data_IF_614106041263
#
_entry.id   IF_614106041263
#
_cell.length_a   1.000
_cell.length_b   1.000
_cell.length_c   1.000
_cell.angle_alpha   90.00
_cell.angle_beta   90.00
_cell.angle_gamma   90.00
#
_symmetry.space_group_name_H-M   'P 1'
#
loop_
_entity.id
_entity.type
_entity.pdbx_description
1 polymer ?
#
# COMPACT_ATOMS: atom_id res chain seq x y z
N UNK A 1 -1.54 -81.00 13.99
CA UNK A 1 -2.14 -80.34 12.58
C UNK A 1 -1.46 -78.97 12.92
N UNK A 2 -0.30 -78.79 11.82
CA UNK A 2 0.59 -77.37 11.77
C UNK A 2 -0.35 -76.55 11.03
N UNK A 3 -0.72 -75.54 10.64
CA UNK A 3 -1.09 -74.57 9.69
C UNK A 3 0.22 -74.02 9.64
N UNK A 4 0.86 -73.50 8.08
CA UNK A 4 1.34 -72.65 8.11
C UNK A 4 0.89 -71.81 7.55
N UNK A 5 1.13 -70.26 8.24
CA UNK A 5 0.66 -69.07 7.45
C UNK A 5 1.72 -68.22 6.21
N UNK A 6 1.18 -68.38 5.00
CA UNK A 6 1.93 -67.72 3.94
C UNK A 6 1.91 -66.27 4.26
N UNK A 7 2.55 -65.57 4.34
CA UNK A 7 2.98 -64.10 4.86
C UNK A 7 3.37 -63.55 3.15
N UNK A 8 2.52 -62.30 2.98
CA UNK A 8 2.46 -61.86 1.58
C UNK A 8 3.27 -60.51 1.92
N UNK A 9 4.10 -60.58 1.78
CA UNK A 9 5.54 -59.68 1.84
C UNK A 9 4.59 -58.31 0.78
N UNK A 10 4.01 -57.48 1.09
CA UNK A 10 3.79 -55.86 -0.16
C UNK A 10 5.15 -55.46 0.14
N UNK A 11 5.91 -55.38 -1.06
CA UNK A 11 6.80 -54.67 -1.53
C UNK A 11 5.61 -53.35 -1.64
N UNK A 12 5.97 -52.61 -1.15
CA UNK A 12 5.20 -50.51 -1.28
C UNK A 12 6.55 -50.31 -2.44
N UNK A 13 6.42 -50.23 -3.49
CA UNK A 13 7.46 -49.57 -4.51
C UNK A 13 6.94 -47.80 -3.69
N UNK A 14 8.09 -47.05 -3.28
CA UNK A 14 8.21 -45.58 -2.66
C UNK A 14 8.20 -45.19 -4.80
N UNK A 15 6.92 -44.81 -5.16
CA UNK A 15 6.99 -43.77 -6.36
C UNK A 15 8.00 -42.10 -5.80
N UNK A 16 9.20 -42.34 -6.17
CA UNK A 16 9.65 -41.12 -5.66
C UNK A 16 8.94 -40.28 -7.29
N UNK A 17 8.19 -39.28 -6.74
CA UNK A 17 7.64 -38.28 -7.70
C UNK A 17 8.99 -36.96 -7.48
N UNK A 18 9.62 -37.35 -8.69
CA UNK A 18 10.60 -36.38 -9.07
C UNK A 18 9.82 -35.23 -9.18
N UNK A 19 9.40 -34.17 -8.53
CA UNK A 19 8.96 -33.20 -8.82
C UNK A 19 9.74 -32.15 -9.70
N UNK A 20 9.10 -32.09 -10.59
CA UNK A 20 9.38 -31.32 -11.78
C UNK A 20 9.66 -29.92 -11.75
N UNK A 21 10.71 -29.65 -11.36
CA UNK A 21 10.75 -27.89 -11.10
C UNK A 21 9.93 -27.24 -12.11
N UNK A 22 8.87 -26.14 -11.87
CA UNK A 22 8.19 -25.66 -12.68
C UNK A 22 9.49 -24.16 -13.20
N UNK A 23 8.40 -23.39 -14.55
CA UNK A 23 9.68 -22.48 -14.53
C UNK A 23 8.08 -21.65 -15.03
N UNK A 24 8.32 -20.12 -15.10
CA UNK A 24 7.64 -19.32 -15.59
C UNK A 24 7.54 -19.38 -17.47
N UNK A 25 6.17 -19.65 -18.21
CA UNK A 25 6.72 -19.88 -19.29
C UNK A 25 5.93 -18.47 -19.70
N UNK A 26 5.03 -17.60 -18.95
CA UNK A 26 4.41 -16.89 -19.90
C UNK A 26 3.84 -15.91 -18.48
N UNK A 27 3.73 -14.75 -18.55
CA UNK A 27 3.06 -13.57 -17.35
C UNK A 27 1.87 -13.11 -18.25
N UNK A 28 0.79 -13.93 -18.21
CA UNK A 28 -0.53 -13.16 -19.02
C UNK A 28 -0.52 -11.65 -18.34
N UNK A 29 -0.92 -11.28 -16.93
CA UNK A 29 -1.01 -10.56 -16.53
C UNK A 29 -0.94 -10.69 -14.68
N UNK A 30 -0.71 -9.43 -14.19
CA UNK A 30 -0.12 -9.06 -12.77
C UNK A 30 -0.67 -10.65 -12.21
N UNK A 31 -2.00 -10.73 -12.27
CA UNK A 31 -2.57 -12.10 -11.70
C UNK A 31 -2.45 -12.94 -11.96
N UNK A 32 -1.90 -13.15 -12.91
CA UNK A 32 -2.10 -14.84 -14.18
C UNK A 32 -1.03 -15.10 -15.15
N UNK A 33 -0.69 -16.22 -14.75
CA UNK A 33 0.60 -16.86 -15.27
C UNK A 33 0.65 -18.41 -15.80
N UNK A 34 1.55 -18.81 -16.86
CA UNK A 34 1.53 -20.16 -17.27
C UNK A 34 2.89 -20.60 -16.76
N UNK A 35 2.60 -21.70 -15.84
CA UNK A 35 3.99 -22.72 -15.94
C UNK A 35 4.03 -23.40 -16.52
N UNK A 36 5.31 -23.80 -16.43
CA UNK A 36 5.87 -25.46 -17.71
C UNK A 36 6.60 -26.17 -17.04
N UNK A 37 6.28 -27.17 -16.65
CA UNK A 37 6.92 -28.38 -15.62
C UNK A 37 6.56 -29.81 -16.39
N UNK A 38 7.82 -30.45 -16.77
CA UNK A 38 8.38 -31.55 -18.17
C UNK A 38 7.17 -31.80 -19.06
N UNK A 39 7.32 -30.51 -19.93
CA UNK A 39 6.02 -30.05 -21.24
C UNK A 39 5.29 -30.19 -21.20
N UNK A 40 4.51 -30.30 -19.76
CA UNK A 40 3.02 -29.77 -19.55
C UNK A 40 3.14 -28.07 -19.23
N UNK A 41 2.26 -27.74 -19.71
CA UNK A 41 1.68 -26.47 -19.22
C UNK A 41 0.51 -26.14 -18.50
N UNK A 42 0.37 -25.19 -17.55
CA UNK A 42 -0.57 -24.57 -16.16
C UNK A 42 -1.00 -23.49 -16.48
N UNK A 43 -2.06 -23.18 -16.18
CA UNK A 43 -2.55 -21.38 -15.87
C UNK A 43 -2.52 -21.38 -14.49
N UNK A 44 -1.87 -20.62 -13.61
CA UNK A 44 -2.02 -20.28 -12.26
C UNK A 44 -2.06 -18.51 -11.85
N UNK A 45 -2.87 -18.21 -11.20
CA UNK A 45 -3.45 -17.47 -10.64
C UNK A 45 -2.56 -16.95 -9.05
N UNK A 46 -2.31 -15.41 -8.65
CA UNK A 46 -2.14 -14.57 -7.76
C UNK A 46 -3.68 -14.39 -7.44
N UNK A 47 -3.62 -13.84 -5.62
CA UNK A 47 -4.55 -13.58 -5.11
C UNK A 47 -4.49 -11.79 -5.54
N UNK A 48 -5.35 -10.79 -5.11
CA UNK A 48 -5.36 -10.23 -5.54
C UNK A 48 -6.06 -9.11 -6.87
N UNK A 49 -5.56 -7.76 -6.82
CA UNK A 49 -6.45 -7.29 -8.25
C UNK A 49 -5.19 -6.88 -8.61
N UNK A 50 -5.14 -6.68 -10.42
CA UNK A 50 -3.69 -6.48 -10.94
C UNK A 50 -3.94 -4.71 -11.32
N UNK A 51 -2.71 -3.98 -11.03
CA UNK A 51 -2.82 -2.77 -10.95
C UNK A 51 -1.92 -2.10 -12.71
N UNK A 52 -2.81 -1.64 -12.93
CA UNK A 52 -2.71 -1.71 -14.42
C UNK A 52 -2.81 -0.06 -15.25
N UNK A 53 -2.44 1.13 -14.06
CA UNK A 53 -3.19 2.52 -14.29
C UNK A 53 -1.84 2.70 -15.82
N UNK A 54 -0.94 2.18 -16.22
CA UNK A 54 0.06 2.61 -16.80
C UNK A 54 -0.19 1.27 -18.31
N UNK A 55 -1.13 0.36 -18.40
CA UNK A 55 -1.32 -0.37 -19.20
C UNK A 55 -0.28 -1.83 -19.00
N UNK A 56 -0.48 -2.62 -19.82
CA UNK A 56 -0.60 -4.07 -19.75
C UNK A 56 0.80 -4.20 -20.56
N UNK A 57 1.40 -3.28 -21.21
CA UNK A 57 2.71 -2.88 -21.86
C UNK A 57 4.02 -2.81 -20.90
N UNK A 58 3.49 -2.02 -20.16
CA UNK A 58 4.59 -1.38 -18.61
C UNK A 58 4.75 -2.77 -17.61
N UNK A 59 3.59 -3.76 -17.94
CA UNK A 59 3.39 -4.56 -16.51
C UNK A 59 4.76 -5.78 -17.69
N UNK A 60 4.29 -6.14 -19.24
CA UNK A 60 5.14 -6.56 -19.72
C UNK A 60 6.87 -6.54 -19.82
N UNK A 61 6.94 -5.00 -20.30
CA UNK A 61 8.45 -4.99 -20.04
C UNK A 61 9.14 -5.19 -18.77
N UNK A 62 8.32 -5.04 -17.41
CA UNK A 62 8.71 -5.12 -16.32
C UNK A 62 9.06 -6.61 -15.84
N UNK A 63 8.49 -7.43 -16.14
CA UNK A 63 8.17 -8.67 -16.10
C UNK A 63 9.22 -9.78 -17.01
N UNK A 64 9.20 -9.11 -17.68
CA UNK A 64 10.28 -9.67 -18.99
C UNK A 64 11.65 -10.88 -17.94
N UNK A 65 12.07 -10.38 -17.32
CA UNK A 65 12.97 -11.10 -16.50
C UNK A 65 13.03 -11.90 -15.61
N UNK A 66 11.47 -11.84 -16.21
CA UNK A 66 10.78 -13.48 -14.81
C UNK A 66 10.50 -15.03 -15.28
N UNK A 67 9.85 -14.60 -16.63
CA UNK A 67 9.91 -15.29 -18.23
C UNK A 67 10.91 -16.32 -18.17
N UNK A 68 10.97 -17.77 -17.60
CA UNK A 68 12.24 -18.53 -17.59
C UNK A 68 12.78 -19.27 -16.42
N UNK A 69 12.32 -18.15 -15.19
CA UNK A 69 13.07 -18.69 -13.69
C UNK A 69 11.80 -19.78 -13.33
N UNK A 70 12.56 -20.54 -12.69
CA UNK A 70 12.23 -21.66 -12.12
C UNK A 70 11.46 -21.00 -10.60
N UNK A 71 9.78 -21.92 -10.63
CA UNK A 71 8.81 -21.55 -9.43
C UNK A 71 9.15 -22.60 -8.44
N UNK A 72 9.07 -22.20 -7.44
CA UNK A 72 8.65 -23.14 -6.30
C UNK A 72 7.62 -23.28 -5.79
N UNK A 73 6.39 -24.15 -5.66
CA UNK A 73 5.27 -23.74 -4.54
C UNK A 73 5.28 -24.21 -3.25
N UNK A 74 5.08 -23.14 -2.23
CA UNK A 74 5.08 -24.21 -0.80
C UNK A 74 3.95 -23.69 -0.14
N UNK A 75 3.05 -24.55 0.50
CA UNK A 75 2.19 -24.30 1.72
C UNK A 75 1.79 -23.19 1.97
N UNK A 76 2.84 -22.45 2.59
CA UNK A 76 3.34 -21.15 3.69
C UNK A 76 3.51 -19.98 2.45
N UNK A 77 4.13 -20.20 2.09
CA UNK A 77 4.55 -18.93 0.93
C UNK A 77 4.68 -19.20 -0.75
N UNK A 78 3.17 -19.72 -0.80
CA UNK A 78 2.73 -20.18 -2.39
C UNK A 78 3.96 -20.18 -3.36
N UNK A 79 3.87 -19.58 -4.27
CA UNK A 79 4.63 -19.61 -5.50
C UNK A 79 5.81 -18.76 -4.84
N UNK A 80 7.07 -19.06 -5.07
CA UNK A 80 8.36 -18.40 -5.32
C UNK A 80 8.87 -18.67 -6.24
N UNK A 81 9.59 -17.28 -6.21
CA UNK A 81 11.17 -17.27 -7.65
C UNK A 81 12.21 -16.93 -6.46
N UNK A 82 13.14 -17.26 -7.55
CA UNK A 82 14.91 -16.49 -6.82
C UNK A 82 14.80 -15.45 -7.67
N UNK A 83 15.22 -14.25 -6.70
CA UNK A 83 15.91 -12.66 -7.05
C UNK A 83 16.74 -12.61 -6.02
N UNK A 84 18.10 -12.41 -6.85
CA UNK A 84 19.77 -11.81 -6.69
C UNK A 84 19.89 -13.01 -5.52
N UNK A 85 19.47 -14.25 -6.21
CA UNK A 85 19.92 -14.81 -5.13
C UNK A 85 19.56 -15.58 -3.49
N UNK A 86 17.93 -15.21 -3.92
CA UNK A 86 17.09 -14.97 -2.74
C UNK A 86 15.49 -15.49 -2.89
N UNK A 87 15.32 -16.69 -2.32
CA UNK A 87 13.77 -17.06 -2.69
C UNK A 87 12.90 -16.38 -2.39
N UNK A 88 11.73 -15.54 -3.16
CA UNK A 88 10.72 -14.35 -2.66
C UNK A 88 9.25 -14.57 -3.14
N UNK A 89 8.39 -14.79 -2.53
CA UNK A 89 7.14 -14.60 -2.57
C UNK A 89 7.09 -14.03 -3.86
N UNK A 90 6.68 -14.42 -5.07
CA UNK A 90 6.06 -13.97 -6.39
C UNK A 90 5.12 -12.95 -6.24
N UNK A 91 3.47 -13.41 -5.25
CA UNK A 91 2.74 -12.77 -5.19
C UNK A 91 3.51 -11.39 -4.27
N UNK A 92 4.30 -11.48 -3.36
CA UNK A 92 4.85 -10.42 -2.35
C UNK A 92 5.83 -9.52 -3.42
N UNK A 93 6.45 -9.61 -4.42
CA UNK A 93 7.25 -9.04 -5.27
C UNK A 93 6.32 -8.23 -6.46
N UNK A 94 5.34 -8.53 -6.24
CA UNK A 94 4.22 -8.44 -7.59
C UNK A 94 3.78 -7.23 -6.95
N UNK A 95 3.16 -7.14 -5.50
CA UNK A 95 2.85 -6.38 -4.39
C UNK A 95 3.92 -5.17 -4.09
N UNK A 96 4.95 -5.52 -3.70
CA UNK A 96 6.26 -4.71 -3.62
C UNK A 96 6.80 -3.72 -4.80
N UNK A 97 6.41 -4.25 -5.85
CA UNK A 97 7.01 -3.89 -7.29
C UNK A 97 5.75 -3.20 -7.76
N UNK A 98 4.48 -2.96 -7.38
CA UNK A 98 3.62 -2.25 -7.56
C UNK A 98 2.65 -3.05 -8.57
N UNK A 99 2.51 -4.19 -8.89
CA UNK A 99 2.03 -4.77 -10.20
C UNK A 99 0.73 -5.55 -9.08
N UNK A 100 0.17 -5.28 -8.13
CA UNK A 100 -1.16 -6.44 -7.60
C UNK A 100 -0.91 -5.30 -6.44
N UNK A 101 -2.32 -5.19 -6.28
CA UNK A 101 -3.25 -4.94 -4.88
C UNK A 101 -3.75 -5.70 -4.30
N UNK A 102 -3.19 -6.48 -3.48
CA UNK A 102 -4.01 -7.31 -2.20
C UNK A 102 -5.72 -6.52 -1.80
N UNK A 103 -5.75 -7.83 -1.11
CA UNK A 103 -7.59 -7.75 -0.37
C UNK A 103 -7.46 -6.60 0.86
N UNK A 104 -6.44 -6.55 1.46
CA UNK A 104 -5.69 -5.36 2.46
C UNK A 104 -4.82 -4.58 2.21
N UNK A 105 -5.03 -3.18 2.20
CA UNK A 105 -3.68 -2.38 1.32
C UNK A 105 -2.81 -2.64 3.20
N UNK A 106 -1.68 -3.47 2.71
CA UNK A 106 -0.32 -3.33 4.06
C UNK A 106 0.59 -2.58 3.73
N UNK A 107 1.42 -2.63 4.79
CA UNK A 107 2.52 -1.19 4.16
C UNK A 107 3.68 -1.54 2.65
N UNK A 108 3.53 -2.42 2.65
CA UNK A 108 4.42 -3.23 1.04
C UNK A 108 3.67 -2.60 -0.15
N UNK A 109 1.89 -2.39 -0.17
CA UNK A 109 1.47 -1.70 -1.18
C UNK A 109 1.60 -0.39 -0.97
N UNK A 110 1.14 -0.07 0.39
CA UNK A 110 1.67 1.46 0.45
C UNK A 110 2.59 2.56 0.20
N UNK A 111 3.81 1.93 0.26
CA UNK A 111 4.73 2.10 -0.24
C UNK A 111 5.06 2.08 -1.68
N UNK A 112 4.37 1.23 -2.09
CA UNK A 112 4.53 1.00 -3.82
C UNK A 112 3.07 2.13 -4.41
N UNK A 113 2.30 2.46 -3.80
CA UNK A 113 1.61 3.92 -3.94
C UNK A 113 2.09 5.34 -3.77
N UNK A 114 3.30 5.35 -2.68
CA UNK A 114 3.56 6.21 -2.45
C UNK A 114 4.46 6.76 -3.27
N UNK A 115 5.59 5.53 -3.64
CA UNK A 115 6.50 5.50 -4.61
C UNK A 115 6.43 5.77 -6.07
N UNK A 116 5.12 5.41 -6.56
CA UNK A 116 4.69 4.86 -7.65
C UNK A 116 5.35 3.87 -8.40
N UNK A 117 5.21 2.75 -7.89
CA UNK A 117 5.98 1.57 -8.66
C UNK A 117 5.42 1.44 -9.64
N UNK A 118 5.49 0.50 -10.19
CA UNK A 118 5.14 -0.37 -10.93
C UNK A 118 3.66 0.52 -11.84
N UNK A 119 2.83 -0.50 -12.04
CA UNK A 119 1.16 0.58 -12.38
C UNK A 119 0.85 1.64 -11.72
N UNK A 120 1.49 1.90 -10.47
CA UNK A 120 0.72 2.97 -9.59
C UNK A 120 1.99 4.87 -9.86
N UNK A 121 2.48 4.25 -10.73
CA UNK A 121 3.23 5.39 -11.20
C UNK A 121 2.46 6.29 -12.43
N UNK A 122 1.82 6.28 -12.98
CA UNK A 122 0.62 6.64 -13.56
C UNK A 122 -0.93 6.80 -13.33
N UNK A 123 -1.10 6.33 -11.92
CA UNK A 123 -2.44 6.57 -11.00
C UNK A 123 -2.52 7.63 -10.78
N UNK A 124 -3.53 8.39 -10.73
CA UNK A 124 -4.37 9.80 -10.33
C UNK A 124 -3.75 10.02 -8.75
N UNK A 125 -3.77 11.42 -8.38
CA UNK A 125 -3.66 11.83 -6.62
C UNK A 125 -4.79 11.21 -6.18
N UNK A 126 -5.44 11.09 -6.37
CA UNK A 126 -7.19 10.81 -5.60
C UNK A 126 -7.46 9.42 -5.78
N UNK A 127 -6.56 8.46 -5.98
CA UNK A 127 -6.62 6.76 -6.24
C UNK A 127 -6.62 6.33 -4.93
N UNK A 128 -5.64 6.21 -4.44
CA UNK A 128 -5.62 5.91 -2.80
C UNK A 128 -6.62 6.27 -1.80
N UNK A 129 -6.92 7.68 -2.05
CA UNK A 129 -8.12 7.66 -0.98
C UNK A 129 -9.59 7.21 -1.70
N UNK A 130 -9.68 6.92 -3.11
CA UNK A 130 -10.33 6.02 -3.34
C UNK A 130 -10.56 4.72 -2.98
N UNK A 131 -9.57 3.93 -3.21
CA UNK A 131 -9.04 3.02 -2.61
C UNK A 131 -9.48 2.37 -0.73
N UNK A 132 -9.59 3.77 -0.12
CA UNK A 132 -10.16 3.67 1.58
C UNK A 132 -11.29 3.72 1.64
N UNK A 133 -12.07 3.78 0.78
CA UNK A 133 -13.78 4.19 0.85
C UNK A 133 -14.55 5.10 2.21
N UNK A 134 -13.62 6.25 1.59
CA UNK A 134 -13.87 7.87 2.14
C UNK A 134 -15.88 7.98 2.14
N UNK A 135 -15.60 8.84 3.15
CA UNK A 135 -17.02 9.61 2.43
C UNK A 135 -17.06 10.99 2.15
N UNK A 136 -15.87 11.33 2.56
CA UNK A 136 -15.39 12.90 2.04
C UNK A 136 -14.61 12.18 0.33
N UNK A 137 -15.62 13.68 -0.63
CA UNK A 137 -15.08 13.33 -2.31
C UNK A 137 -12.97 12.68 -1.98
N UNK A 138 -12.87 11.98 -2.80
CA UNK A 138 -11.30 11.30 -2.44
C UNK A 138 -10.34 12.82 -3.37
N UNK A 139 -11.13 13.32 -3.98
CA UNK A 139 -10.54 14.48 -4.45
C UNK A 139 -10.35 15.77 -3.39
N UNK A 140 -11.16 16.07 -2.96
CA UNK A 140 -10.92 16.68 -1.92
C UNK A 140 -9.55 16.34 -0.90
N UNK A 141 -10.04 15.04 -0.55
CA UNK A 141 -9.51 14.45 0.71
C UNK A 141 -7.71 14.57 -0.04
N UNK A 142 -7.76 14.48 -1.35
CA UNK A 142 -6.49 14.35 -2.36
C UNK A 142 -5.85 15.58 -1.88
N UNK A 143 -6.40 16.85 -2.51
CA UNK A 143 -6.00 18.03 -2.27
C UNK A 143 -5.57 18.75 -1.07
N UNK A 144 -6.05 18.28 0.00
CA UNK A 144 -5.62 18.43 1.77
C UNK A 144 -4.34 17.58 1.76
N UNK A 145 -4.63 16.13 1.28
CA UNK A 145 -2.79 15.55 2.10
C UNK A 145 -1.69 16.56 0.69
N UNK A 146 -2.00 16.36 -0.16
CA UNK A 146 -1.50 17.50 -1.13
C UNK A 146 -0.94 18.66 -0.52
N UNK A 147 -2.05 19.34 0.54
CA UNK A 147 -1.26 20.37 1.37
C UNK A 147 0.08 20.19 2.68
N UNK A 148 -1.20 19.38 3.19
CA UNK A 148 -0.05 18.57 4.32
C UNK A 148 0.99 17.77 4.48
N UNK A 149 1.21 16.59 3.37
CA UNK A 149 2.65 15.95 3.75
C UNK A 149 2.80 15.72 2.07
N UNK A 150 2.64 16.58 1.30
CA UNK A 150 3.30 16.51 -0.38
C UNK A 150 5.03 15.80 -0.22
N UNK A 151 5.40 14.95 -1.02
CA UNK A 151 6.89 14.90 -0.96
C UNK A 151 7.10 13.98 -2.80
N UNK A 152 7.80 14.70 -3.24
CA UNK A 152 8.17 14.44 -4.85
C UNK A 152 7.18 14.01 -5.68
N UNK A 153 5.60 15.44 -5.65
CA UNK A 153 4.32 15.07 -5.86
C UNK A 153 3.28 14.53 -5.52
N UNK A 154 3.52 13.58 -4.17
CA UNK A 154 2.41 12.66 -4.17
C UNK A 154 2.57 12.70 -2.52
N UNK A 155 1.02 12.73 -2.10
CA UNK A 155 0.94 12.53 -0.24
C UNK A 155 1.65 11.56 0.21
N UNK A 156 2.27 11.81 0.93
CA UNK A 156 3.62 10.84 1.88
C UNK A 156 2.94 10.46 2.82
N UNK A 157 2.66 9.11 3.63
CA UNK A 157 1.41 8.75 4.45
C UNK A 157 2.52 8.61 6.07
N UNK A 158 4.02 8.53 5.74
CA UNK A 158 5.03 8.67 6.91
C UNK A 158 5.75 9.82 7.41
N UNK A 159 4.85 10.72 7.27
CA UNK A 159 5.57 12.07 7.55
C UNK A 159 5.06 12.66 8.98
N UNK A 160 6.14 13.34 9.36
CA UNK A 160 5.62 14.13 10.94
C UNK A 160 6.13 15.57 10.42
N UNK A 161 5.30 16.36 11.20
CA UNK A 161 5.55 17.91 10.97
C UNK A 161 5.84 18.16 12.64
N UNK A 162 7.13 18.62 12.85
CA UNK A 162 7.40 18.46 14.31
C UNK A 162 8.39 20.31 14.63
N UNK A 163 7.62 21.38 15.05
CA UNK A 163 7.53 22.76 15.44
C UNK A 163 7.46 23.23 13.73
N UNK A 164 7.26 23.08 12.80
CA UNK A 164 6.98 23.76 11.44
C UNK A 164 7.96 22.99 10.12
N UNK A 165 8.81 21.87 10.68
CA UNK A 165 9.84 21.15 9.99
C UNK A 165 9.17 19.95 9.85
N UNK A 166 8.34 19.62 8.27
CA UNK A 166 8.99 18.08 7.66
C UNK A 166 9.53 17.25 7.92
N UNK A 167 9.51 15.90 8.32
CA UNK A 167 10.00 14.78 8.10
C UNK A 167 9.36 13.59 7.24
N UNK A 168 9.57 13.08 6.16
CA UNK A 168 9.32 12.10 5.57
C UNK A 168 10.47 10.93 5.46
N UNK A 169 9.65 9.93 5.78
CA UNK A 169 10.19 8.66 6.02
C UNK A 169 9.95 7.39 5.36
N UNK A 170 10.83 6.56 5.15
CA UNK A 170 10.99 5.58 3.87
C UNK A 170 9.73 4.46 4.35
N UNK A 171 9.35 4.03 5.27
CA UNK A 171 8.74 3.02 6.36
C UNK A 171 7.77 3.92 7.13
N UNK A 172 6.68 2.91 7.56
CA UNK A 172 5.87 3.13 8.99
C UNK A 172 6.64 3.15 10.26
N UNK A 173 7.45 1.91 10.16
CA UNK A 173 8.74 1.28 11.28
C UNK A 173 9.32 2.51 11.32
N UNK A 174 10.00 3.68 10.96
CA UNK A 174 10.98 4.88 10.89
C UNK A 174 10.43 5.61 11.84
N UNK A 175 9.25 6.10 10.88
CA UNK A 175 8.22 6.80 11.15
C UNK A 175 7.67 6.61 12.71
N UNK A 176 7.43 5.73 13.17
CA UNK A 176 6.75 4.96 14.59
C UNK A 176 8.35 4.97 15.04
N UNK A 177 9.31 4.96 15.07
CA UNK A 177 10.27 5.36 15.75
C UNK A 177 10.55 6.58 16.37
N UNK A 178 10.44 7.66 15.33
CA UNK A 178 10.53 9.09 15.48
C UNK A 178 9.84 9.40 16.92
N UNK A 179 8.30 8.78 16.83
CA UNK A 179 6.84 9.22 17.03
C UNK A 179 7.00 8.87 18.54
N UNK A 180 7.83 7.73 19.00
CA UNK A 180 8.15 6.87 20.29
C UNK A 180 9.07 8.07 21.11
N UNK A 181 10.53 8.14 19.95
CA UNK A 181 11.00 9.64 20.24
C UNK A 181 10.74 10.74 21.06
N UNK A 182 9.82 10.85 20.24
CA UNK A 182 8.84 12.71 20.59
C UNK A 182 8.01 12.10 22.05
N UNK A 183 6.98 11.16 22.36
CA UNK A 183 6.23 11.18 23.11
C UNK A 183 7.34 10.50 24.55
N UNK A 184 8.20 9.85 24.40
CA UNK A 184 9.40 9.85 25.15
C UNK A 184 10.12 11.16 26.16
N UNK A 185 10.10 12.54 25.08
CA UNK A 185 11.14 13.49 25.51
C UNK A 185 9.59 14.26 26.14
N UNK A 186 8.81 13.28 25.93
CA UNK A 186 7.10 14.03 26.47
C UNK A 186 6.57 14.96 25.79
N UNK A 187 6.85 15.07 24.41
CA UNK A 187 6.14 16.06 23.85
C UNK A 187 5.13 15.31 22.91
N UNK A 188 4.24 16.20 22.41
CA UNK A 188 2.79 16.22 21.75
C UNK A 188 2.99 16.87 20.58
N UNK A 189 3.28 18.18 20.49
CA UNK A 189 3.26 19.30 19.67
C UNK A 189 4.07 18.79 18.30
N UNK A 190 3.45 17.76 17.44
CA UNK A 190 3.78 16.99 16.74
C UNK A 190 2.35 16.87 15.55
N UNK A 191 2.72 17.49 14.11
CA UNK A 191 1.78 16.34 13.31
C UNK A 191 1.94 14.91 12.89
N UNK A 192 1.26 13.91 12.17
CA UNK A 192 1.14 13.14 12.06
C UNK A 192 0.19 12.25 10.82
N UNK A 193 1.19 12.04 10.26
CA UNK A 193 0.47 10.76 9.15
C UNK A 193 0.18 11.56 7.96
N UNK A 194 -0.86 11.14 7.01
CA UNK A 194 -1.03 11.29 5.52
C UNK A 194 -1.68 12.70 5.45
N UNK A 195 -2.54 13.27 6.58
CA UNK A 195 -3.64 13.98 6.75
C UNK A 195 -2.85 15.06 7.50
N UNK A 196 -1.78 14.60 8.10
CA UNK A 196 -1.07 15.76 8.92
C UNK A 196 -1.83 16.14 10.58
N UNK A 197 -2.44 14.95 11.35
CA UNK A 197 -3.43 15.25 12.16
C UNK A 197 -2.30 15.62 13.44
N UNK A 198 -2.47 16.68 13.82
CA UNK A 198 -2.20 17.17 15.35
C UNK A 198 -2.42 16.16 16.59
N UNK A 199 -0.86 15.61 16.74
CA UNK A 199 -1.26 14.48 18.30
C UNK A 199 -1.39 15.23 19.47
N UNK A 200 -1.09 16.32 19.93
CA UNK A 200 -1.63 17.10 21.00
C UNK A 200 -3.14 17.11 21.08
N UNK A 201 -4.18 17.19 19.92
CA UNK A 201 -5.04 17.72 20.05
C UNK A 201 -6.39 16.41 19.83
N UNK A 202 -5.75 15.31 19.02
CA UNK A 202 -6.52 14.63 18.68
C UNK A 202 -6.11 13.27 18.74
N UNK A 203 -4.98 12.65 19.60
CA UNK A 203 -4.26 11.39 19.77
C UNK A 203 -5.37 10.93 19.96
N UNK A 204 -6.10 10.97 20.93
CA UNK A 204 -7.43 10.16 21.89
C UNK A 204 -8.37 9.85 20.41
N UNK A 205 -8.18 9.81 19.03
CA UNK A 205 -9.05 9.29 17.80
C UNK A 205 -8.34 8.01 17.55
N UNK A 206 -6.96 8.00 17.85
CA UNK A 206 -6.12 6.49 17.60
C UNK A 206 -5.78 5.72 18.70
N UNK A 207 -6.08 4.53 18.08
CA UNK A 207 -5.59 3.40 19.41
C UNK A 207 -4.17 3.45 19.72
N UNK A 208 -3.61 3.98 18.65
CA UNK A 208 -2.24 4.02 19.31
C UNK A 208 -1.22 5.17 18.24
N UNK A 209 -0.19 5.01 18.51
CA UNK A 209 0.72 6.16 17.52
C UNK A 209 1.21 4.59 15.80
N UNK A 210 1.32 3.99 16.22
CA UNK A 210 1.59 3.19 14.74
C UNK A 210 -0.44 3.25 14.32
N UNK A 211 -1.21 3.12 14.81
CA UNK A 211 -2.79 3.36 14.55
C UNK A 211 -2.66 4.69 13.29
N UNK A 212 -2.13 5.95 13.65
CA UNK A 212 -1.99 7.11 13.12
C UNK A 212 -1.15 7.18 12.30
N UNK A 213 -0.20 6.42 12.06
CA UNK A 213 0.73 6.33 10.53
C UNK A 213 0.05 5.62 9.48
N UNK A 214 -1.53 4.81 10.06
CA UNK A 214 -1.87 3.96 9.26
C UNK A 214 -2.57 4.87 8.45
N UNK A 215 -2.54 4.99 6.81
CA UNK A 215 -3.00 5.93 5.84
C UNK A 215 -4.45 6.00 6.28
N UNK A 216 -5.47 5.22 6.31
CA UNK A 216 -6.91 4.59 6.26
C UNK A 216 -7.20 5.29 7.37
N UNK A 217 -6.57 4.65 8.77
CA UNK A 217 -7.01 5.53 9.89
C UNK A 217 -6.76 6.74 10.37
N UNK A 218 -5.63 7.23 9.55
CA UNK A 218 -5.24 8.71 9.69
C UNK A 218 -6.45 9.42 8.50
N UNK A 219 -6.93 8.90 7.60
CA UNK A 219 -7.49 9.37 6.34
C UNK A 219 -9.00 9.79 7.40
N UNK A 220 -9.66 8.84 7.97
CA UNK A 220 -10.65 8.76 8.42
C UNK A 220 -10.95 9.49 9.67
N UNK A 221 -9.87 9.92 10.45
CA UNK A 221 -9.74 10.75 11.83
C UNK A 221 -9.75 11.80 11.12
N UNK A 222 -9.24 12.44 9.64
CA UNK A 222 -9.06 13.34 9.18
C UNK A 222 -10.55 14.26 8.85
N UNK A 223 -11.44 12.86 8.04
CA UNK A 223 -12.33 13.26 7.55
C UNK A 223 -13.77 13.38 8.64
N UNK A 224 -13.36 12.62 9.76
CA UNK A 224 -14.24 12.89 11.13
C UNK A 224 -13.90 14.70 11.84
N UNK A 225 -12.38 15.21 11.67
CA UNK A 225 -12.00 16.72 11.67
C UNK A 225 -12.66 17.33 10.72
N UNK A 226 -12.54 17.17 9.39
CA UNK A 226 -13.21 18.18 8.58
C UNK A 226 -14.77 18.72 8.36
N UNK A 227 -15.89 16.97 8.83
CA UNK A 227 -17.01 17.37 8.91
C UNK A 227 -17.57 18.01 10.67
N UNK A 228 -16.67 17.62 11.40
CA UNK A 228 -16.91 18.90 12.87
C UNK A 228 -16.76 20.25 12.32
N UNK A 229 -15.59 20.24 11.65
CA UNK A 229 -15.46 22.06 11.06
C UNK A 229 -16.75 21.96 10.21
N UNK A 230 -16.99 21.15 9.13
CA UNK A 230 -18.12 21.19 8.47
C UNK A 230 -20.04 22.01 9.12
N UNK A 231 -19.76 20.78 10.05
CA UNK A 231 -21.09 21.07 11.25
C UNK A 231 -21.02 22.34 12.03
N UNK A 232 -19.97 23.05 12.43
CA UNK A 232 -20.16 24.28 13.67
C UNK A 232 -20.03 25.52 12.18
N UNK A 233 -19.24 25.60 10.76
CA UNK A 233 -19.22 26.34 10.07
C UNK A 233 -20.33 26.60 8.52
N UNK A 234 -20.74 25.42 8.74
CA UNK A 234 -22.01 25.50 7.40
C UNK A 234 -21.46 25.79 5.98
N UNK A 235 -19.89 25.83 6.16
CA UNK A 235 -19.18 26.30 4.99
C UNK A 235 -17.86 25.52 4.38
N UNK A 236 -18.17 24.64 3.48
CA UNK A 236 -17.35 23.88 2.91
C UNK A 236 -15.85 24.19 2.54
N UNK A 237 -15.72 25.96 2.12
CA UNK A 237 -14.80 26.93 2.21
C UNK A 237 -14.14 27.01 3.14
N UNK A 238 -14.71 27.20 4.50
CA UNK A 238 -14.68 27.02 6.05
C UNK A 238 -13.73 26.28 6.92
N UNK A 239 -14.71 25.07 6.32
CA UNK A 239 -14.54 23.60 7.06
C UNK A 239 -12.60 23.16 6.59
N UNK A 240 -12.63 23.54 5.42
CA UNK A 240 -11.08 23.15 4.80
C UNK A 240 -9.99 24.40 5.27
N UNK A 241 -10.56 25.52 5.81
CA UNK A 241 -9.69 26.61 5.94
C UNK A 241 -9.02 26.14 7.32
N UNK A 242 -10.37 25.79 8.51
CA UNK A 242 -10.60 25.70 9.92
C UNK A 242 -9.99 24.11 9.88
N UNK A 243 -9.20 23.28 8.84
CA UNK A 243 -8.83 22.16 9.10
C UNK A 243 -7.59 22.22 9.32
N UNK A 244 -6.46 23.77 8.70
CA UNK A 244 -5.66 24.13 9.22
C UNK A 244 -5.18 25.05 10.25
N UNK A 245 -6.42 26.29 10.20
CA UNK A 245 -6.34 27.20 11.27
C UNK A 245 -7.53 27.71 11.08
N UNK A 246 -8.42 28.34 12.23
CA UNK A 246 -9.47 28.84 12.19
C UNK A 246 -9.25 30.73 12.44
N UNK A 247 -8.11 30.85 12.47
CA UNK A 247 -7.23 32.23 12.41
C UNK A 247 -7.42 32.83 10.68
N UNK A 248 -8.01 33.58 10.25
CA UNK A 248 -8.47 33.93 9.05
C UNK A 248 -7.50 34.31 8.17
N UNK A 249 -6.19 34.48 8.53
CA UNK A 249 -5.19 34.88 7.53
C UNK A 249 -4.34 33.44 7.13
N UNK A 250 -3.79 32.78 7.89
CA UNK A 250 -3.01 31.26 7.80
C UNK A 250 -4.21 30.40 7.31
N UNK A 251 -5.61 30.48 7.78
CA UNK A 251 -6.51 29.49 6.98
C UNK A 251 -7.38 30.00 5.19
N UNK A 252 -6.63 31.13 4.90
CA UNK A 252 -7.53 31.59 3.68
C UNK A 252 -5.67 30.96 3.07
N UNK A 253 -4.47 31.36 3.24
CA UNK A 253 -3.94 30.87 2.44
C UNK A 253 -3.64 29.33 2.31
N UNK A 254 -3.86 28.51 3.40
CA UNK A 254 -4.25 27.32 3.55
C UNK A 254 -5.51 26.86 2.46
N UNK A 255 -6.65 27.71 2.24
CA UNK A 255 -7.64 27.51 1.64
C UNK A 255 -7.14 27.96 0.09
N UNK A 256 -6.11 28.71 -0.10
CA UNK A 256 -5.88 28.86 -1.40
C UNK A 256 -5.16 28.13 -1.93
N UNK A 257 -3.89 27.41 -1.29
CA UNK A 257 -3.38 25.75 -1.81
C UNK A 257 -4.29 25.17 -1.58
N UNK A 258 -5.35 24.38 -1.15
CA UNK A 258 -5.96 23.35 -1.54
C UNK A 258 -6.51 23.62 -2.89
N UNK A 259 -6.69 24.65 -3.56
CA UNK A 259 -7.73 24.96 -4.41
C UNK A 259 -6.63 24.97 -5.72
N UNK A 260 -5.67 25.50 -5.68
CA UNK A 260 -4.38 25.20 -6.41
C UNK A 260 -4.43 23.72 -6.86
N UNK A 261 -4.35 22.34 -5.76
CA UNK A 261 -4.18 21.26 -5.47
C UNK A 261 -5.24 21.14 -6.45
N UNK A 262 -6.67 21.28 -5.74
CA UNK A 262 -7.93 20.11 -6.15
C UNK A 262 -8.02 20.51 -7.81
N UNK A 263 -7.87 21.63 -8.31
CA UNK A 263 -7.32 22.18 -10.06
C UNK A 263 -7.08 21.21 -10.39
N UNK A 264 -5.37 21.54 -10.26
CA UNK A 264 -4.54 20.17 -11.26
C UNK A 264 -5.20 18.70 -10.56
N UNK A 265 -5.41 18.21 -9.77
CA UNK A 265 -5.92 16.91 -9.51
C UNK A 265 -7.27 16.90 -10.75
N UNK A 266 -8.18 17.46 -10.82
CA UNK A 266 -9.62 18.41 -11.49
C UNK A 266 -9.21 17.72 -13.00
N UNK A 267 -7.64 18.78 -13.29
CA UNK A 267 -7.30 18.46 -14.77
C UNK A 267 -6.57 17.35 -15.07
N UNK A 268 -6.25 16.27 -13.93
CA UNK A 268 -5.54 14.81 -14.47
C UNK A 268 -4.48 15.30 -14.41
N UNK A 269 -3.71 16.20 -13.40
CA UNK A 269 -1.98 16.69 -13.75
C UNK A 269 -1.08 15.96 -12.27
#
# INVERSE_FOLDING_TARGET
>A
VVKRVLGILATSALVTSTAHAASIAQLISPVSLVLSSGGAREVAALDGKPVLYCGLAAFDTWAAPLVGQSVRSTPEQGMTVSVDARDVSLAGLMVRSGWIQPAELDDDTQAAITEGRGGWACARAETPFVLMHTSVDPKVLAGIALNESAYKGRAWPWTLNVAGRGFFFRSRDDAYGAIRALIAAGRCDFDVGIMQVNWCYHRQRFASPWDALAPATNIHVAEAILNENYSRTHSFAKAIAYYHSANPVPGSAYLARFVRNLNQIQAGL
#
